data_IF_846744171123
#
_entry.id   IF_846744171123
#
_cell.length_a   1.000
_cell.length_b   1.000
_cell.length_c   1.000
_cell.angle_alpha   90.00
_cell.angle_beta   90.00
_cell.angle_gamma   90.00
#
_symmetry.space_group_name_H-M   'P 1'
#
loop_
_entity.id
_entity.type
_entity.pdbx_description
1 polymer ?
#
# COMPACT_ATOMS: atom_id res chain seq x y z
N UNK A 1 -47.53 -21.56 49.06
CA UNK A 1 -47.09 -22.70 48.17
C UNK A 1 -45.65 -22.37 48.67
N UNK A 2 -45.05 -23.78 49.01
CA UNK A 2 -44.08 -24.43 49.01
C UNK A 2 -42.24 -22.99 48.72
N UNK A 3 -41.68 -23.29 49.89
CA UNK A 3 -40.02 -22.74 50.37
C UNK A 3 -39.34 -23.83 49.60
N UNK A 4 -38.83 -23.57 48.42
CA UNK A 4 -37.59 -24.41 47.92
C UNK A 4 -36.71 -24.81 49.13
N UNK A 5 -36.79 -25.74 49.86
CA UNK A 5 -35.17 -26.00 50.85
C UNK A 5 -34.19 -26.24 49.78
N UNK A 6 -33.03 -25.61 49.94
CA UNK A 6 -31.98 -25.78 49.13
C UNK A 6 -31.11 -26.97 49.75
N UNK A 7 -30.95 -27.96 49.52
CA UNK A 7 -30.04 -28.86 50.21
C UNK A 7 -28.91 -28.86 50.50
N UNK A 8 -28.21 -29.29 52.02
CA UNK A 8 -27.05 -28.57 52.19
C UNK A 8 -26.22 -29.23 51.26
N UNK A 9 -24.84 -28.19 50.93
CA UNK A 9 -23.88 -28.55 50.35
C UNK A 9 -22.87 -29.38 51.66
N UNK A 10 -23.10 -30.88 51.51
CA UNK A 10 -21.73 -31.60 52.09
C UNK A 10 -20.57 -30.79 52.07
N UNK A 11 -19.49 -30.49 53.60
CA UNK A 11 -18.20 -30.21 52.85
C UNK A 11 -17.37 -31.42 52.45
N UNK A 12 -16.13 -30.93 51.39
CA UNK A 12 -15.18 -31.99 50.99
C UNK A 12 -14.84 -33.13 51.91
N UNK A 13 -14.43 -32.80 53.53
CA UNK A 13 -14.00 -33.40 54.47
C UNK A 13 -15.12 -34.81 54.96
N UNK A 14 -16.70 -34.76 54.30
CA UNK A 14 -17.36 -35.61 54.95
C UNK A 14 -17.96 -36.00 53.39
N UNK A 15 -17.18 -35.69 52.46
CA UNK A 15 -17.51 -36.53 51.10
C UNK A 15 -16.61 -38.01 51.19
N UNK A 16 -16.96 -39.12 50.10
CA UNK A 16 -16.52 -40.48 49.96
C UNK A 16 -15.29 -40.25 48.73
N UNK A 17 -14.35 -40.98 48.52
CA UNK A 17 -13.59 -40.78 47.43
C UNK A 17 -13.91 -40.35 46.53
N UNK A 18 -15.25 -41.53 45.73
CA UNK A 18 -16.00 -41.45 44.43
C UNK A 18 -16.65 -40.43 44.63
N UNK A 19 -17.48 -39.32 45.91
CA UNK A 19 -18.36 -38.82 45.82
C UNK A 19 -17.08 -37.38 45.06
N UNK A 20 -16.06 -37.13 45.66
CA UNK A 20 -14.70 -36.80 45.61
C UNK A 20 -14.65 -36.34 43.72
N UNK A 21 -14.60 -37.48 43.71
CA UNK A 21 -14.01 -37.75 42.11
C UNK A 21 -15.21 -37.47 41.17
N UNK A 22 -16.13 -37.55 41.70
CA UNK A 22 -18.05 -37.13 40.96
C UNK A 22 -17.73 -35.76 40.36
N UNK A 23 -17.41 -35.09 41.72
CA UNK A 23 -17.53 -33.61 41.78
C UNK A 23 -16.30 -33.22 41.19
N UNK A 24 -14.99 -33.26 40.99
CA UNK A 24 -13.97 -32.93 40.54
C UNK A 24 -14.35 -33.00 39.05
N UNK A 25 -14.80 -34.14 38.84
CA UNK A 25 -15.30 -34.19 36.97
C UNK A 25 -16.35 -33.14 36.47
N UNK A 26 -17.32 -32.97 37.38
CA UNK A 26 -18.03 -31.85 37.39
C UNK A 26 -17.59 -30.47 37.36
N UNK A 27 -16.60 -30.34 38.10
CA UNK A 27 -15.95 -28.62 37.83
C UNK A 27 -15.22 -28.65 36.80
N UNK A 28 -14.31 -29.64 36.48
CA UNK A 28 -13.62 -30.11 35.15
C UNK A 28 -14.69 -29.50 33.75
N UNK A 29 -15.59 -30.15 33.84
CA UNK A 29 -16.70 -30.09 32.85
C UNK A 29 -17.07 -28.39 32.55
N UNK A 30 -17.49 -28.16 33.97
CA UNK A 30 -17.96 -26.90 33.60
C UNK A 30 -16.97 -26.08 33.35
N UNK A 31 -15.65 -25.51 34.25
CA UNK A 31 -14.88 -25.24 33.72
C UNK A 31 -14.56 -25.02 31.63
N UNK A 32 -14.33 -26.11 31.50
CA UNK A 32 -14.20 -26.48 29.55
C UNK A 32 -15.45 -26.15 29.09
N UNK A 33 -16.74 -25.96 29.55
CA UNK A 33 -18.03 -25.42 28.93
C UNK A 33 -17.56 -24.19 29.13
N UNK A 34 -17.33 -23.73 30.13
CA UNK A 34 -17.41 -21.62 30.11
C UNK A 34 -16.24 -21.45 29.54
N UNK A 35 -15.07 -22.05 29.26
CA UNK A 35 -13.77 -22.22 28.59
C UNK A 35 -14.87 -21.52 26.70
N UNK A 36 -15.11 -23.01 26.62
CA UNK A 36 -15.62 -22.98 25.27
C UNK A 36 -16.81 -22.14 24.80
N UNK A 37 -17.66 -21.81 25.79
CA UNK A 37 -18.76 -20.84 25.72
C UNK A 37 -18.12 -19.55 25.45
N UNK A 38 -16.67 -18.94 26.74
CA UNK A 38 -16.01 -18.17 26.33
C UNK A 38 -15.48 -17.81 24.59
N UNK A 39 -14.79 -18.99 23.73
CA UNK A 39 -13.89 -18.82 22.91
C UNK A 39 -15.34 -19.08 22.20
N UNK A 40 -16.48 -19.54 21.96
CA UNK A 40 -17.52 -19.45 21.04
C UNK A 40 -18.36 -17.80 20.81
N UNK A 41 -18.41 -17.15 22.02
CA UNK A 41 -18.66 -15.81 22.24
C UNK A 41 -17.93 -14.78 21.50
N UNK A 42 -16.61 -15.48 21.54
CA UNK A 42 -14.97 -14.30 21.39
C UNK A 42 -15.05 -14.25 19.60
N UNK A 43 -15.16 -15.53 18.85
CA UNK A 43 -15.05 -15.68 17.66
C UNK A 43 -16.21 -15.29 16.96
N UNK A 44 -17.37 -15.21 17.51
CA UNK A 44 -18.71 -14.91 17.37
C UNK A 44 -18.68 -13.29 17.07
N UNK A 45 -18.07 -12.64 17.94
CA UNK A 45 -18.02 -11.27 17.96
C UNK A 45 -16.88 -10.79 16.95
N UNK A 46 -15.77 -11.45 17.06
CA UNK A 46 -14.72 -11.21 16.46
C UNK A 46 -15.07 -11.02 14.67
N UNK A 47 -15.99 -12.46 14.49
CA UNK A 47 -16.65 -12.05 13.13
C UNK A 47 -17.71 -11.02 12.53
N UNK A 48 -18.60 -10.78 13.51
CA UNK A 48 -19.25 -9.76 13.34
C UNK A 48 -18.75 -8.30 13.24
N UNK A 49 -17.64 -7.85 14.68
CA UNK A 49 -17.12 -7.05 13.75
C UNK A 49 -16.14 -6.73 12.25
N UNK A 50 -15.69 -8.07 12.36
CA UNK A 50 -14.58 -8.31 10.77
C UNK A 50 -15.57 -7.81 10.17
N UNK A 51 -17.00 -8.52 9.45
CA UNK A 51 -17.71 -8.72 8.68
C UNK A 51 -18.32 -6.95 8.71
N UNK A 52 -18.65 -6.76 9.89
CA UNK A 52 -19.15 -5.07 10.03
C UNK A 52 -18.52 -3.85 9.28
N UNK A 53 -17.41 -4.11 9.79
CA UNK A 53 -16.34 -3.03 9.09
C UNK A 53 -15.67 -3.16 8.02
N UNK A 54 -15.87 -4.50 7.38
CA UNK A 54 -15.35 -5.26 5.64
C UNK A 54 -16.33 -4.26 5.37
N UNK A 55 -17.76 -4.34 5.07
CA UNK A 55 -19.15 -3.92 4.94
C UNK A 55 -18.95 -2.43 4.79
N UNK A 56 -18.58 -1.81 5.96
CA UNK A 56 -18.87 0.20 5.71
C UNK A 56 -16.91 0.23 5.02
N UNK A 57 -15.73 -0.55 4.98
CA UNK A 57 -14.95 0.03 4.06
C UNK A 57 -15.14 -0.70 2.58
N UNK A 58 -16.10 -1.24 2.42
CA UNK A 58 -16.55 -1.57 1.25
C UNK A 58 -17.43 -1.24 0.03
N UNK A 59 -18.13 -0.03 1.02
CA UNK A 59 -19.31 0.87 0.73
C UNK A 59 -18.11 2.73 0.64
N UNK A 60 -17.44 2.50 1.70
CA UNK A 60 -16.84 3.56 1.26
C UNK A 60 -15.37 3.54 0.31
N UNK A 61 -15.29 2.26 -0.47
CA UNK A 61 -14.61 2.16 -1.90
C UNK A 61 -15.17 2.56 -3.20
N UNK A 62 -16.68 1.56 -2.86
CA UNK A 62 -17.63 2.06 -4.26
C UNK A 62 -17.78 3.55 -4.29
N UNK A 63 -18.02 4.29 -3.19
CA UNK A 63 -18.26 5.92 -3.50
C UNK A 63 -16.85 6.45 -3.78
N UNK A 64 -15.87 6.05 -2.86
CA UNK A 64 -14.64 6.67 -3.68
C UNK A 64 -14.18 6.73 -5.14
N UNK A 65 -14.49 5.36 -5.62
CA UNK A 65 -14.41 4.67 -7.17
C UNK A 65 -15.49 5.73 -8.24
N UNK A 66 -16.32 5.93 -7.49
CA UNK A 66 -17.67 6.73 -8.28
C UNK A 66 -17.49 8.03 -8.06
N UNK A 67 -17.05 8.70 -7.35
CA UNK A 67 -16.02 9.94 -7.08
C UNK A 67 -15.51 9.99 -8.18
N UNK A 68 -14.13 9.26 -8.36
CA UNK A 68 -13.38 9.20 -9.17
C UNK A 68 -13.36 9.69 -10.83
N UNK A 69 -14.58 8.46 -10.90
CA UNK A 69 -15.39 8.21 -12.12
C UNK A 69 -15.82 9.87 -12.89
N UNK A 70 -16.55 10.08 -11.75
CA UNK A 70 -17.23 11.59 -12.36
C UNK A 70 -16.05 12.55 -12.23
N UNK A 71 -14.67 12.70 -11.46
CA UNK A 71 -13.78 13.50 -11.44
C UNK A 71 -13.20 13.41 -12.53
N UNK A 72 -13.38 12.08 -13.27
CA UNK A 72 -12.36 11.74 -14.88
C UNK A 72 -13.30 12.75 -15.52
N UNK A 73 -14.62 12.34 -15.41
CA UNK A 73 -15.53 12.66 -16.73
C UNK A 73 -15.84 14.08 -16.51
N UNK A 74 -15.84 14.59 -16.00
CA UNK A 74 -16.25 16.27 -15.69
C UNK A 74 -14.55 17.08 -15.87
N UNK A 75 -13.00 16.32 -15.81
CA UNK A 75 -12.15 16.93 -15.80
C UNK A 75 -12.00 16.26 -17.93
N UNK A 76 -11.95 15.53 -17.98
CA UNK A 76 -11.80 15.17 -19.27
C UNK A 76 -13.08 16.63 -20.42
N UNK A 77 -14.21 17.05 -20.09
CA UNK A 77 -14.91 17.65 -20.54
C UNK A 77 -14.41 19.51 -20.18
N UNK A 78 -13.01 19.43 -19.03
CA UNK A 78 -12.86 20.76 -19.06
C UNK A 78 -11.58 20.68 -19.91
N UNK A 79 -10.59 19.42 -19.89
CA UNK A 79 -9.72 19.37 -21.07
C UNK A 79 -9.68 20.07 -22.31
N UNK A 80 -10.58 19.24 -23.06
CA UNK A 80 -11.30 19.51 -24.18
C UNK A 80 -11.43 21.04 -24.76
N UNK A 81 -12.26 21.43 -23.69
CA UNK A 81 -12.74 23.45 -23.22
C UNK A 81 -11.18 23.87 -23.53
N UNK A 82 -10.77 23.51 -22.38
CA UNK A 82 -9.10 24.33 -22.46
C UNK A 82 -8.66 24.33 -23.78
N UNK A 83 -8.28 23.11 -24.23
CA UNK A 83 -7.80 22.75 -25.58
C UNK A 83 -8.29 23.72 -27.33
N UNK A 84 -9.63 23.79 -26.92
CA UNK A 84 -10.50 24.33 -27.80
C UNK A 84 -10.15 25.97 -27.56
N UNK A 85 -10.61 26.56 -26.35
CA UNK A 85 -9.98 27.91 -26.03
C UNK A 85 -8.47 28.13 -26.15
N UNK A 86 -7.84 27.46 -26.49
CA UNK A 86 -5.99 27.96 -26.66
C UNK A 86 -5.71 27.92 -25.19
N UNK A 87 -6.24 27.44 -24.18
CA UNK A 87 -5.39 27.64 -22.50
C UNK A 87 -4.84 26.70 -22.28
N UNK A 88 -4.65 25.57 -22.67
CA UNK A 88 -4.30 24.15 -22.43
C UNK A 88 -2.71 24.34 -22.10
N UNK A 89 -2.06 24.94 -21.25
CA UNK A 89 -0.75 24.72 -20.70
C UNK A 89 0.56 23.74 -22.29
N UNK A 90 0.92 24.54 -22.47
CA UNK A 90 1.62 24.07 -23.89
C UNK A 90 2.46 23.16 -23.63
N UNK A 91 2.89 22.83 -22.48
CA UNK A 91 4.07 21.89 -21.94
C UNK A 91 3.41 20.89 -21.29
N UNK A 92 1.84 20.75 -20.93
CA UNK A 92 0.91 20.20 -20.07
C UNK A 92 1.00 18.57 -20.75
N UNK A 93 1.81 18.16 -20.10
CA UNK A 93 1.25 15.94 -20.36
C UNK A 93 0.16 15.31 -20.28
N UNK A 94 -1.07 16.57 -19.98
CA UNK A 94 -2.39 16.51 -19.27
C UNK A 94 -2.78 16.63 -18.48
N UNK A 95 -1.96 17.05 -17.44
CA UNK A 95 -2.07 17.47 -16.61
C UNK A 95 -2.34 19.05 -16.15
N UNK A 96 -3.39 19.29 -15.30
CA UNK A 96 -3.81 20.95 -15.50
C UNK A 96 -5.05 21.22 -14.23
N UNK A 97 -5.20 22.24 -13.69
CA UNK A 97 -5.33 22.88 -12.71
C UNK A 97 -6.89 23.76 -12.81
N UNK A 98 -7.77 23.59 -12.53
CA UNK A 98 -9.11 24.29 -12.64
C UNK A 98 -9.20 25.15 -10.84
N UNK A 99 -10.30 26.52 -10.99
CA UNK A 99 -10.38 27.09 -10.11
C UNK A 99 -11.89 27.60 -9.97
N UNK A 100 -12.71 27.57 -8.92
CA UNK A 100 -13.68 28.20 -8.47
C UNK A 100 -13.90 29.56 -8.90
N UNK A 101 -14.55 30.19 -9.64
CA UNK A 101 -15.03 31.54 -9.57
C UNK A 101 -14.14 32.84 -8.78
N UNK A 102 -14.72 32.15 -7.38
CA UNK A 102 -13.85 33.09 -5.99
C UNK A 102 -12.55 32.80 -5.65
N UNK A 103 -11.67 31.11 -6.30
CA UNK A 103 -10.36 31.45 -6.15
C UNK A 103 -10.15 30.78 -4.61
N UNK A 104 -11.40 30.06 -4.30
CA UNK A 104 -11.47 29.88 -2.71
C UNK A 104 -11.31 27.80 -2.92
N UNK A 105 -11.51 27.42 -4.31
CA UNK A 105 -11.44 25.67 -4.47
C UNK A 105 -10.50 25.61 -5.46
N UNK A 106 -9.76 24.96 -5.21
CA UNK A 106 -8.78 24.01 -6.45
C UNK A 106 -9.04 22.63 -6.94
N UNK A 107 -9.28 21.93 -8.20
CA UNK A 107 -9.10 21.11 -8.58
C UNK A 107 -7.86 20.79 -9.45
N UNK A 108 -7.02 19.81 -9.06
CA UNK A 108 -5.42 19.70 -9.86
C UNK A 108 -5.59 18.29 -11.00
N UNK A 109 -5.57 18.01 -12.07
CA UNK A 109 -5.12 16.57 -12.32
C UNK A 109 -4.00 16.05 -12.63
N UNK A 110 -3.70 15.31 -11.68
CA UNK A 110 -2.23 14.81 -12.26
C UNK A 110 -2.02 13.59 -13.43
N UNK A 111 -0.76 13.26 -14.03
CA UNK A 111 -0.98 11.83 -14.45
C UNK A 111 -0.42 10.94 -13.40
N UNK A 112 -0.90 9.85 -13.04
CA UNK A 112 -0.36 8.65 -12.40
C UNK A 112 0.25 8.11 -13.34
N UNK A 113 1.34 7.52 -13.14
CA UNK A 113 2.50 6.67 -13.93
C UNK A 113 3.07 6.09 -13.09
N UNK A 114 3.82 4.94 -13.83
CA UNK A 114 4.93 4.11 -13.54
C UNK A 114 6.30 3.95 -14.10
N UNK A 115 7.44 3.63 -13.75
CA UNK A 115 8.37 3.62 -14.25
C UNK A 115 8.20 1.99 -15.11
N UNK A 116 9.01 1.90 -15.95
CA UNK A 116 9.02 0.84 -17.19
C UNK A 116 10.18 0.41 -17.60
N UNK A 117 10.70 -0.46 -17.64
CA UNK A 117 12.01 -1.17 -18.28
C UNK A 117 11.65 -2.01 -19.52
N UNK A 118 12.35 -1.76 -20.57
CA UNK A 118 12.32 -2.57 -22.04
C UNK A 118 13.06 -4.10 -21.26
N UNK A 119 13.31 -5.41 -23.00
CA UNK A 119 13.96 -6.11 -23.39
C UNK A 119 15.38 -5.70 -22.50
N UNK A 120 15.58 -4.53 -23.28
CA UNK A 120 17.43 -3.68 -23.60
C UNK A 120 17.63 -3.86 -22.28
N UNK A 121 17.25 -3.50 -20.86
CA UNK A 121 17.55 -3.71 -19.23
C UNK A 121 17.67 -4.94 -18.85
N UNK A 122 17.60 -5.64 -19.65
CA UNK A 122 18.32 -7.17 -19.10
C UNK A 122 19.64 -7.18 -19.67
N UNK A 123 19.76 -6.89 -21.12
CA UNK A 123 21.27 -7.26 -21.30
C UNK A 123 22.11 -5.67 -21.25
N UNK A 124 21.56 -4.94 -20.79
CA UNK A 124 22.12 -3.65 -19.86
C UNK A 124 22.65 -4.32 -18.39
N UNK A 125 21.72 -5.03 -17.63
CA UNK A 125 22.10 -5.53 -16.26
C UNK A 125 22.98 -6.52 -16.12
N UNK A 126 22.84 -7.27 -17.11
CA UNK A 126 23.87 -8.30 -16.89
C UNK A 126 25.75 -7.86 -17.61
N UNK A 127 25.42 -6.98 -18.74
CA UNK A 127 26.59 -6.29 -18.72
C UNK A 127 27.25 -5.87 -17.50
N UNK A 128 26.91 -5.02 -16.66
CA UNK A 128 27.09 -4.26 -15.17
C UNK A 128 27.20 -5.78 -14.72
N UNK A 129 26.55 -6.73 -14.14
CA UNK A 129 26.97 -7.79 -13.40
C UNK A 129 28.15 -8.25 -13.64
N UNK A 130 28.38 -8.56 -14.89
CA UNK A 130 29.99 -9.38 -15.37
C UNK A 130 31.23 -8.71 -15.15
N UNK A 131 30.75 -7.14 -15.58
CA UNK A 131 32.10 -6.23 -14.75
C UNK A 131 32.02 -6.02 -13.66
N UNK A 132 31.11 -6.21 -12.69
CA UNK A 132 31.20 -6.16 -11.37
C UNK A 132 31.66 -7.77 -10.55
N UNK A 133 31.63 -8.67 -11.02
CA UNK A 133 31.74 -9.97 -10.95
C UNK A 133 33.52 -10.14 -11.32
N UNK A 134 33.94 -9.71 -12.44
CA UNK A 134 35.12 -9.53 -13.13
C UNK A 134 36.24 -8.84 -12.43
N UNK A 135 35.73 -7.31 -11.88
CA UNK A 135 36.70 -6.28 -11.83
C UNK A 135 36.61 -5.67 -10.32
N UNK A 136 35.46 -6.04 -9.57
CA UNK A 136 35.34 -5.47 -8.32
C UNK A 136 35.16 -6.75 -7.54
N UNK A 137 34.74 -8.06 -7.24
CA UNK A 137 34.38 -8.86 -6.48
C UNK A 137 35.31 -9.18 -6.01
N UNK A 138 36.70 -9.50 -6.50
CA UNK A 138 37.76 -9.76 -6.36
C UNK A 138 38.14 -8.70 -5.19
N UNK A 139 38.15 -7.62 -5.46
CA UNK A 139 39.16 -6.57 -4.63
C UNK A 139 38.32 -5.87 -3.41
N UNK A 140 36.86 -5.73 -3.34
CA UNK A 140 36.20 -5.30 -2.25
C UNK A 140 34.64 -6.02 -2.57
N UNK A 141 34.40 -7.03 -2.10
CA UNK A 141 33.24 -7.94 -1.94
C UNK A 141 32.24 -7.09 -1.45
N UNK A 142 32.28 -5.84 -0.24
CA UNK A 142 30.93 -5.19 0.21
C UNK A 142 30.64 -4.59 -1.09
N UNK A 143 31.26 -3.54 -1.57
CA UNK A 143 30.86 -2.81 -2.82
C UNK A 143 30.35 -3.75 -3.86
N UNK A 144 31.16 -4.74 -4.01
CA UNK A 144 30.48 -5.29 -5.14
C UNK A 144 28.82 -5.77 -5.04
N UNK A 145 28.40 -6.49 -3.86
CA UNK A 145 27.17 -6.84 -3.04
C UNK A 145 25.77 -5.50 -2.93
N UNK A 146 26.82 -4.69 -2.43
CA UNK A 146 26.01 -3.23 -2.73
C UNK A 146 25.32 -2.74 -4.40
N UNK A 147 26.44 -2.97 -5.44
CA UNK A 147 26.27 -2.50 -6.62
C UNK A 147 25.61 -3.51 -6.95
N UNK A 148 25.48 -5.18 -6.42
CA UNK A 148 24.48 -5.37 -6.79
C UNK A 148 23.35 -5.52 -6.36
N UNK A 149 22.84 -5.37 -5.45
CA UNK A 149 21.85 -4.45 -4.42
C UNK A 149 21.01 -3.73 -5.69
N UNK A 150 21.66 -2.67 -6.39
CA UNK A 150 20.71 -1.87 -7.13
C UNK A 150 20.55 -2.03 -8.56
N UNK A 151 20.78 -3.66 -9.20
CA UNK A 151 20.34 -3.89 -10.18
C UNK A 151 19.39 -5.31 -9.61
N UNK A 152 19.29 -5.58 -8.74
CA UNK A 152 18.38 -6.67 -8.02
C UNK A 152 16.86 -6.13 -8.35
N UNK A 153 16.21 -6.72 -9.24
CA UNK A 153 14.55 -6.77 -9.12
C UNK A 153 13.68 -7.05 -7.94
N UNK A 154 12.71 -5.82 -7.96
CA UNK A 154 11.54 -6.39 -7.11
C UNK A 154 10.63 -7.58 -6.70
N UNK A 155 10.10 -7.89 -6.09
CA UNK A 155 8.85 -8.82 -5.89
C UNK A 155 7.84 -8.59 -7.10
N UNK A 156 7.73 -7.88 -8.50
CA UNK A 156 7.42 -7.65 -9.54
C UNK A 156 8.51 -8.45 -10.49
N UNK A 157 9.62 -8.81 -10.52
CA UNK A 157 10.83 -9.05 -11.64
C UNK A 157 11.26 -7.55 -12.07
N UNK A 158 10.85 -6.62 -12.12
CA UNK A 158 11.06 -5.25 -12.03
C UNK A 158 12.71 -4.53 -11.62
N UNK A 159 13.42 -3.68 -12.40
CA UNK A 159 14.01 -2.94 -11.72
C UNK A 159 13.71 -1.96 -10.65
N UNK A 160 14.41 -1.46 -10.09
CA UNK A 160 13.79 -0.44 -8.85
C UNK A 160 14.40 1.13 -9.60
N UNK A 161 13.16 2.18 -10.04
CA UNK A 161 14.07 3.54 -10.63
C UNK A 161 14.99 4.06 -9.72
N UNK A 162 14.62 4.02 -8.23
CA UNK A 162 15.47 4.95 -7.07
C UNK A 162 16.87 4.26 -7.79
N UNK A 163 16.93 2.40 -7.61
CA UNK A 163 18.47 2.26 -7.43
C UNK A 163 18.57 2.47 -8.78
N UNK A 164 18.41 2.22 -9.94
CA UNK A 164 19.43 2.49 -11.58
C UNK A 164 19.40 3.88 -11.12
N UNK A 165 18.69 4.50 -10.57
CA UNK A 165 19.25 6.48 -11.17
C UNK A 165 20.81 6.35 -9.93
N UNK A 166 20.55 5.64 -9.08
CA UNK A 166 22.06 6.06 -8.18
C UNK A 166 23.25 5.52 -8.89
N UNK A 167 22.81 3.96 -9.93
CA UNK A 167 24.06 3.48 -10.43
C UNK A 167 23.83 4.90 -11.84
N UNK A 168 22.74 5.37 -12.66
CA UNK A 168 23.01 6.13 -13.41
C UNK A 168 23.77 7.63 -13.41
N UNK A 169 23.87 8.02 -11.95
CA UNK A 169 24.35 8.93 -11.27
C UNK A 169 26.15 8.95 -11.23
N UNK A 170 26.43 7.59 -11.10
CA UNK A 170 28.07 7.29 -11.06
C UNK A 170 28.34 6.91 -12.68
N UNK A 171 27.16 6.85 -13.79
CA UNK A 171 28.04 7.04 -15.07
C UNK A 171 29.70 6.94 -15.12
N UNK A 172 30.67 7.86 -14.76
CA UNK A 172 32.00 7.72 -14.56
C UNK A 172 32.92 7.43 -13.64
N UNK A 173 32.47 6.72 -12.64
CA UNK A 173 33.08 5.85 -11.61
C UNK A 173 33.95 5.01 -11.87
N UNK A 174 33.67 4.29 -13.28
CA UNK A 174 34.55 3.52 -14.09
C UNK A 174 34.54 3.16 -15.46
N UNK A 175 36.35 3.15 -16.24
CA UNK A 175 36.21 3.11 -17.33
C UNK A 175 35.75 1.47 -17.99
N UNK A 176 35.21 0.63 -17.26
CA UNK A 176 35.07 -0.41 -18.36
C UNK A 176 33.97 -0.30 -18.90
N UNK A 177 34.30 -0.37 -20.55
CA UNK A 177 33.41 -0.58 -21.49
C UNK A 177 31.81 -1.40 -21.25
N UNK A 178 31.85 -2.11 -20.44
CA UNK A 178 30.86 -2.79 -19.88
C UNK A 178 29.90 -2.05 -19.27
N UNK A 179 30.16 -1.82 -18.14
CA UNK A 179 29.44 -0.41 -17.58
C UNK A 179 28.60 0.74 -17.85
N UNK A 180 29.79 1.25 -19.16
CA UNK A 180 29.27 2.24 -20.02
C UNK A 180 28.32 2.13 -20.93
N UNK A 181 28.40 0.72 -21.82
CA UNK A 181 27.27 -0.20 -22.68
C UNK A 181 25.91 -0.49 -21.45
N UNK A 182 26.38 -0.92 -20.26
CA UNK A 182 24.93 -1.42 -19.63
C UNK A 182 24.09 -0.03 -19.28
N UNK A 183 25.36 0.73 -18.44
CA UNK A 183 24.18 1.85 -18.18
C UNK A 183 23.42 2.71 -19.26
N UNK A 184 24.03 3.02 -20.43
CA UNK A 184 23.62 3.37 -21.76
C UNK A 184 21.93 2.48 -21.89
N UNK A 185 22.25 1.36 -22.04
CA UNK A 185 21.08 0.34 -22.57
C UNK A 185 20.12 0.29 -20.91
N UNK A 186 20.44 0.32 -19.67
CA UNK A 186 19.72 0.76 -19.23
C UNK A 186 19.03 2.53 -19.19
N UNK A 187 19.26 3.44 -19.40
CA UNK A 187 18.72 4.60 -19.53
C UNK A 187 17.81 4.45 -20.60
N UNK A 188 18.46 3.66 -21.77
CA UNK A 188 17.19 3.89 -23.21
C UNK A 188 16.16 2.85 -22.67
N UNK A 189 16.21 2.18 -22.17
CA UNK A 189 15.17 1.10 -21.83
C UNK A 189 14.60 1.73 -20.99
N UNK A 190 14.55 2.82 -20.40
CA UNK A 190 13.21 3.37 -19.11
C UNK A 190 12.74 3.86 -20.18
N UNK A 191 11.44 3.78 -19.50
CA UNK A 191 10.58 4.81 -20.17
C UNK A 191 9.35 4.96 -18.85
N UNK A 192 8.38 5.88 -19.03
CA UNK A 192 6.92 6.15 -18.47
C UNK A 192 6.29 6.01 -18.49
N UNK A 193 5.13 4.70 -18.51
CA UNK A 193 3.84 4.50 -18.66
C UNK A 193 2.95 5.17 -17.60
N UNK A 194 1.32 5.31 -18.38
CA UNK A 194 0.70 6.34 -17.81
C UNK A 194 -0.55 5.12 -17.31
N UNK A 195 -0.49 4.96 -15.97
CA UNK A 195 -1.67 3.75 -15.57
C UNK A 195 -2.70 4.90 -15.71
N UNK A 196 -3.01 6.66 -15.60
CA UNK A 196 -4.21 7.38 -15.69
C UNK A 196 -3.95 8.69 -14.72
N UNK A 197 -5.27 8.70 -15.19
CA UNK A 197 -5.17 10.44 -13.95
C UNK A 197 -5.55 9.91 -12.14
N UNK A 198 -4.58 11.13 -11.47
CA UNK A 198 -4.84 11.32 -10.21
C UNK A 198 -5.60 12.96 -10.06
N UNK A 199 -6.05 13.31 -9.32
CA UNK A 199 -7.00 14.29 -8.46
C UNK A 199 -6.24 14.81 -7.22
N UNK A 200 -6.66 16.29 -6.94
CA UNK A 200 -6.19 16.70 -5.61
C UNK A 200 -7.19 17.83 -5.43
N UNK A 201 -7.75 17.87 -4.76
CA UNK A 201 -8.52 18.50 -4.04
C UNK A 201 -7.64 19.74 -3.16
N UNK A 202 -7.94 21.04 -3.71
CA UNK A 202 -7.82 22.32 -2.51
C UNK A 202 -9.02 23.03 -2.52
N UNK A 203 -8.41 23.41 -1.17
CA UNK A 203 -9.36 24.99 -0.11
C UNK A 203 -8.65 26.05 0.05
N UNK A 204 -9.00 27.11 0.38
CA UNK A 204 -8.41 28.04 1.12
C UNK A 204 -8.69 27.92 2.81
N UNK A 205 -8.45 28.03 3.50
CA UNK A 205 -8.74 28.28 4.75
C UNK A 205 -9.22 29.67 5.19
N UNK A 206 -9.24 29.99 6.14
CA UNK A 206 -9.61 31.34 6.91
C UNK A 206 -8.63 32.08 6.50
N UNK A 207 -7.71 31.87 6.19
CA UNK A 207 -6.47 32.73 6.37
C UNK A 207 -5.72 32.79 5.24
N UNK A 208 -6.24 32.27 3.69
CA UNK A 208 -6.47 32.43 2.69
C UNK A 208 -5.73 31.62 1.84
N UNK A 209 -5.02 30.51 2.96
CA UNK A 209 -3.69 29.77 2.61
C UNK A 209 -4.51 28.26 1.96
N UNK A 210 -4.11 27.38 1.09
CA UNK A 210 -4.47 26.27 0.80
C UNK A 210 -3.99 25.41 1.32
N UNK A 211 -5.13 24.35 1.36
CA UNK A 211 -4.74 23.24 2.09
C UNK A 211 -5.38 22.22 1.26
N UNK A 212 -4.95 20.95 1.58
CA UNK A 212 -5.64 19.78 0.62
C UNK A 212 -6.78 19.04 1.19
N UNK A 213 -7.44 18.79 0.82
CA UNK A 213 -8.87 18.02 1.26
C UNK A 213 -8.50 16.72 1.51
N UNK A 214 -7.86 16.15 2.60
CA UNK A 214 -7.46 14.99 2.51
C UNK A 214 -8.78 13.91 2.36
N UNK A 215 -8.67 12.56 1.81
CA UNK A 215 -9.54 11.31 1.51
C UNK A 215 -8.73 10.31 1.92
N UNK A 216 -8.07 10.12 2.26
CA UNK A 216 -7.14 9.36 3.23
C UNK A 216 -7.47 9.05 4.19
N UNK A 217 -7.54 7.85 4.67
CA UNK A 217 -8.04 7.36 6.18
C UNK A 217 -6.84 7.45 7.04
N UNK A 218 -5.67 7.36 7.34
CA UNK A 218 -4.70 7.76 7.67
C UNK A 218 -4.31 9.30 7.94
N UNK A 219 -4.94 10.19 7.29
CA UNK A 219 -4.72 11.76 7.05
C UNK A 219 -5.95 12.40 7.66
N UNK A 220 -7.07 11.82 7.98
CA UNK A 220 -8.43 12.05 8.27
C UNK A 220 -8.19 12.27 9.93
#
# INVERSE_FOLDING_TARGET
>A
MKTVKEAPVKSIADMTPEEIEIYLNKIKADKRNKEAKAKTAFETEQNYVANTLFDLAKKASEFMLNAKLVCQTEMDKQAMALENYGKFPVKSKGGFSIDNKDKTIRITRTRDTEPHWDQRSEKGAQLIKDFLADSIKKKDVDAYEMLMELLTKNEAGQLEYSRVMVLLQNETRFADPRWHEGLKLLKESYSINMKGYGYRFKFKNSAGKWENLNMNFSSL
#
